data_IF_530076847639
#
_entry.id   IF_530076847639
#
_cell.length_a   1.000
_cell.length_b   1.000
_cell.length_c   1.000
_cell.angle_alpha   90.00
_cell.angle_beta   90.00
_cell.angle_gamma   90.00
#
_symmetry.space_group_name_H-M   'P 1'
#
loop_
_entity.id
_entity.type
_entity.pdbx_description
1 polymer ?
#
# COMPACT_ATOMS: atom_id res chain seq x y z
N UNK A 1 40.50 31.36 -49.93
CA UNK A 1 40.49 30.03 -48.96
C UNK A 1 39.61 30.47 -47.75
N UNK A 2 38.58 30.04 -48.05
CA UNK A 2 37.28 29.88 -46.66
C UNK A 2 37.00 28.57 -46.69
N UNK A 3 37.28 27.76 -45.56
CA UNK A 3 36.59 26.37 -44.98
C UNK A 3 35.58 26.44 -44.25
N UNK A 4 34.21 25.79 -44.84
CA UNK A 4 33.37 26.03 -44.32
C UNK A 4 33.29 24.50 -43.58
N UNK A 5 32.97 25.34 -42.06
CA UNK A 5 32.60 24.11 -41.39
C UNK A 5 31.33 23.93 -40.55
N UNK A 6 31.14 22.76 -40.80
CA UNK A 6 29.73 21.80 -40.52
C UNK A 6 29.41 21.68 -39.49
N UNK A 7 29.01 21.93 -38.13
CA UNK A 7 28.54 21.33 -37.19
C UNK A 7 27.68 19.98 -36.89
N UNK A 8 28.23 18.64 -36.76
CA UNK A 8 27.56 17.68 -37.15
C UNK A 8 26.83 17.84 -35.32
N UNK A 9 25.44 17.52 -35.68
CA UNK A 9 24.17 17.61 -34.54
C UNK A 9 24.37 16.04 -34.45
N UNK A 10 24.78 15.20 -33.34
CA UNK A 10 24.43 13.91 -32.44
C UNK A 10 22.86 14.18 -32.06
N UNK A 11 22.16 13.84 -33.12
CA UNK A 11 20.54 13.10 -32.24
C UNK A 11 21.17 11.84 -31.37
N UNK A 12 20.58 11.97 -30.20
CA UNK A 12 20.69 10.82 -28.97
C UNK A 12 19.59 10.50 -28.94
N UNK A 13 19.54 9.21 -29.43
CA UNK A 13 18.37 8.66 -29.04
C UNK A 13 18.06 8.18 -27.69
N UNK A 14 16.91 8.73 -27.52
CA UNK A 14 16.76 8.02 -26.05
C UNK A 14 16.40 6.54 -25.96
N UNK A 15 16.62 5.62 -25.24
CA UNK A 15 16.04 4.34 -25.18
C UNK A 15 15.12 4.50 -24.04
N UNK A 16 13.91 3.96 -24.15
CA UNK A 16 13.22 3.46 -23.34
C UNK A 16 13.57 3.03 -22.17
N UNK A 17 12.67 3.46 -20.76
CA UNK A 17 13.40 2.80 -19.73
C UNK A 17 12.84 1.10 -20.30
N UNK A 18 13.83 0.60 -19.17
CA UNK A 18 14.26 -0.86 -19.45
C UNK A 18 13.05 -1.90 -18.34
N UNK A 19 12.15 -2.61 -19.07
CA UNK A 19 10.92 -3.28 -18.07
C UNK A 19 11.76 -4.03 -17.33
N UNK A 20 12.84 -4.06 -17.16
CA UNK A 20 14.20 -4.89 -16.10
C UNK A 20 13.99 -4.33 -14.84
N UNK A 21 13.20 -3.30 -14.52
CA UNK A 21 13.15 -2.74 -13.29
C UNK A 21 11.77 -2.78 -12.47
N UNK A 22 10.91 -3.41 -12.98
CA UNK A 22 9.81 -3.78 -12.60
C UNK A 22 9.68 -5.21 -11.49
N UNK A 23 10.58 -6.12 -12.09
CA UNK A 23 10.65 -7.64 -11.56
C UNK A 23 11.29 -7.27 -10.31
N UNK A 24 11.86 -6.22 -9.55
CA UNK A 24 12.11 -6.65 -8.35
C UNK A 24 12.42 -5.87 -7.36
N UNK A 25 10.79 -5.36 -7.74
CA UNK A 25 9.82 -4.47 -6.72
C UNK A 25 9.24 -5.36 -5.58
N UNK A 26 9.70 -5.24 -4.06
CA UNK A 26 9.17 -6.39 -2.78
C UNK A 26 7.73 -5.92 -3.31
N UNK A 27 7.26 -7.24 -2.70
CA UNK A 27 5.77 -7.40 -2.16
C UNK A 27 5.46 -6.84 -0.97
N UNK A 28 4.08 -6.51 -1.06
CA UNK A 28 3.60 -5.48 -0.30
C UNK A 28 2.51 -6.60 0.79
N UNK A 29 3.17 -6.44 2.14
CA UNK A 29 2.47 -7.34 3.13
C UNK A 29 1.53 -6.40 3.85
N UNK A 30 0.00 -6.77 3.73
CA UNK A 30 -0.79 -6.79 4.73
C UNK A 30 -0.66 -7.13 6.11
N UNK A 31 -0.41 -6.40 7.42
CA UNK A 31 -0.19 -6.32 8.46
C UNK A 31 -0.86 -5.78 9.35
N UNK A 32 -1.33 -6.51 10.11
CA UNK A 32 -2.19 -6.48 11.44
C UNK A 32 -1.59 -6.61 12.87
N UNK A 33 -2.05 -5.82 14.19
CA UNK A 33 -1.36 -6.09 15.59
C UNK A 33 -2.07 -7.79 15.61
N UNK A 34 -0.88 -8.17 16.67
CA UNK A 34 -1.10 -9.71 16.95
C UNK A 34 -2.18 -9.94 17.50
N UNK A 35 -3.30 -9.31 18.08
CA UNK A 35 -4.36 -10.19 18.83
C UNK A 35 -5.52 -9.75 17.63
N UNK A 36 -5.10 -9.28 16.75
CA UNK A 36 -6.26 -9.76 15.62
C UNK A 36 -6.02 -11.53 15.24
N UNK A 37 -7.72 -11.98 15.35
CA UNK A 37 -7.87 -13.18 15.35
C UNK A 37 -8.45 -13.57 13.87
N UNK A 38 -7.91 -12.84 12.59
CA UNK A 38 -8.00 -13.24 11.39
C UNK A 38 -6.59 -13.57 10.61
N UNK A 39 -6.33 -14.61 10.12
CA UNK A 39 -5.38 -15.13 9.74
C UNK A 39 -4.98 -14.58 7.92
N UNK A 40 -6.26 -15.05 7.51
CA UNK A 40 -6.79 -15.11 6.29
C UNK A 40 -7.70 -13.89 6.02
N UNK A 41 -7.61 -12.77 4.45
CA UNK A 41 -9.05 -12.22 3.87
C UNK A 41 -8.62 -12.95 2.29
N UNK A 42 -10.09 -12.68 2.09
CA UNK A 42 -10.22 -12.46 0.49
C UNK A 42 -9.60 -11.15 -0.18
N UNK A 43 -9.56 -11.10 -1.34
CA UNK A 43 -9.09 -9.50 -2.19
C UNK A 43 -10.21 -8.95 -1.87
N UNK A 44 -11.21 -8.69 -2.01
CA UNK A 44 -12.87 -8.31 -1.54
C UNK A 44 -12.83 -8.37 0.00
N UNK A 45 -12.81 -8.99 1.19
CA UNK A 45 -12.66 -8.71 2.49
C UNK A 45 -11.74 -7.44 2.22
N UNK A 46 -10.63 -7.77 2.04
CA UNK A 46 -9.58 -6.79 1.84
C UNK A 46 -9.99 -5.18 1.76
N UNK A 47 -10.10 -4.98 0.23
CA UNK A 47 -10.84 -3.94 -0.09
C UNK A 47 -12.58 -3.43 0.74
N UNK A 48 -13.00 -4.07 0.98
CA UNK A 48 -13.68 -3.28 2.21
C UNK A 48 -13.71 -2.67 2.99
N UNK A 49 -12.37 -3.59 3.65
CA UNK A 49 -11.65 -2.80 5.36
C UNK A 49 -11.11 -1.65 4.88
N UNK A 50 -10.06 -1.26 3.83
CA UNK A 50 -9.36 -0.81 3.07
C UNK A 50 -10.21 1.16 2.93
N UNK A 51 -11.67 0.62 1.97
CA UNK A 51 -12.64 1.26 1.85
C UNK A 51 -13.19 2.15 2.91
N UNK A 52 -13.31 1.59 4.30
CA UNK A 52 -13.89 1.84 5.49
C UNK A 52 -15.27 1.31 5.23
N UNK A 53 -15.80 0.24 4.19
CA UNK A 53 -16.95 -0.60 4.27
C UNK A 53 -17.44 -1.63 5.61
N UNK A 54 -16.40 -1.96 6.08
CA UNK A 54 -15.59 -2.94 7.04
C UNK A 54 -14.92 -2.16 8.27
N UNK A 55 -15.84 -1.74 9.26
CA UNK A 55 -14.84 -1.03 10.25
C UNK A 55 -14.78 -1.90 11.39
N UNK A 56 -15.03 -3.28 11.48
CA UNK A 56 -15.27 -4.00 12.68
C UNK A 56 -14.61 -5.55 12.21
N UNK A 57 -13.76 -5.94 13.27
CA UNK A 57 -13.21 -7.73 13.24
C UNK A 57 -14.48 -8.25 14.23
N UNK A 58 -14.38 -9.70 13.33
CA UNK A 58 -15.42 -10.41 14.07
C UNK A 58 -15.71 -10.49 15.34
N UNK A 59 -14.35 -10.06 16.24
CA UNK A 59 -14.13 -9.84 17.95
C UNK A 59 -15.07 -8.91 18.57
N UNK A 60 -15.58 -7.28 17.31
CA UNK A 60 -15.99 -6.42 16.97
C UNK A 60 -14.93 -5.16 18.00
N UNK A 61 -14.22 -5.82 17.77
CA UNK A 61 -12.85 -4.54 18.00
C UNK A 61 -13.26 -3.44 16.57
N UNK A 62 -12.52 -2.58 16.98
CA UNK A 62 -12.19 -1.87 16.09
C UNK A 62 -11.30 -1.48 14.60
N UNK A 63 -11.58 -1.60 13.40
CA UNK A 63 -10.20 -1.63 12.38
C UNK A 63 -9.76 -0.42 12.45
N UNK A 64 -8.75 -0.24 12.83
CA UNK A 64 -7.99 1.42 12.68
C UNK A 64 -6.66 1.19 11.68
N UNK A 65 -7.08 1.79 10.32
CA UNK A 65 -6.39 1.78 8.95
C UNK A 65 -4.93 2.84 9.46
N UNK A 66 -3.94 2.27 9.17
CA UNK A 66 -2.68 3.41 9.00
C UNK A 66 -2.05 2.83 7.71
N UNK A 67 -1.97 4.58 7.02
CA UNK A 67 -1.66 4.30 5.99
C UNK A 67 -0.68 5.65 5.62
N UNK A 68 0.56 4.88 4.54
CA UNK A 68 1.89 5.53 4.41
C UNK A 68 1.42 6.77 4.08
N UNK A 69 2.15 7.77 4.29
CA UNK A 69 2.50 8.85 3.76
C UNK A 69 2.75 8.96 1.98
N UNK A 70 1.87 10.18 1.37
CA UNK A 70 2.52 10.03 -0.08
C UNK A 70 3.64 9.73 -0.57
N UNK A 71 4.15 9.45 -1.90
CA UNK A 71 5.21 9.05 -2.46
C UNK A 71 6.25 7.97 -2.08
N UNK A 72 5.44 7.60 -1.12
CA UNK A 72 6.12 5.94 -0.11
C UNK A 72 5.81 4.87 -1.83
N UNK A 73 6.59 3.83 -2.12
CA UNK A 73 6.00 2.81 -3.11
C UNK A 73 4.87 1.86 -2.73
N UNK A 74 4.55 1.54 -1.42
CA UNK A 74 3.69 0.58 -1.22
C UNK A 74 2.12 1.36 -1.09
N UNK A 75 2.27 2.60 -1.10
CA UNK A 75 1.44 3.45 -1.13
C UNK A 75 0.69 3.48 -2.27
N UNK A 76 1.80 3.41 -3.43
CA UNK A 76 1.07 3.31 -4.86
C UNK A 76 0.69 2.29 -5.31
N UNK A 77 1.41 0.99 -4.82
CA UNK A 77 0.79 0.09 -4.97
C UNK A 77 -0.43 -0.36 -4.17
N UNK A 78 -0.60 0.11 -3.14
CA UNK A 78 -2.25 0.23 -2.26
C UNK A 78 -3.15 0.64 -2.86
N UNK A 79 -2.96 2.04 -3.20
CA UNK A 79 -3.84 3.23 -4.10
C UNK A 79 -4.13 2.46 -5.55
N UNK A 80 -3.19 2.12 -6.09
CA UNK A 80 -3.53 1.32 -8.11
C UNK A 80 -4.24 -0.20 -7.69
N UNK A 81 -3.76 -1.25 -6.89
CA UNK A 81 -4.61 -2.55 -6.45
C UNK A 81 -5.91 -2.31 -5.32
N UNK A 82 -5.75 -1.76 -4.84
CA UNK A 82 -6.79 -1.65 -3.48
C UNK A 82 -7.85 -1.00 -3.87
N UNK A 83 -7.65 0.57 -3.27
CA UNK A 83 -8.27 1.42 -3.78
C UNK A 83 -9.01 2.10 -5.48
N UNK A 84 -8.31 1.64 -6.46
CA UNK A 84 -8.37 2.09 -7.47
C UNK A 84 -8.21 3.27 -7.96
N UNK A 85 -7.58 4.22 -7.30
CA UNK A 85 -7.92 5.65 -7.14
C UNK A 85 -6.91 6.44 -7.33
N UNK A 86 -6.39 7.53 -8.00
CA UNK A 86 -5.17 8.64 -7.37
C UNK A 86 -4.92 8.83 -6.38
N UNK A 87 -4.04 9.92 -5.72
CA UNK A 87 -3.84 10.32 -4.47
C UNK A 87 -5.07 11.45 -3.93
N UNK A 88 -5.29 12.24 -5.14
CA UNK A 88 -6.12 13.28 -4.81
C UNK A 88 -8.06 12.31 -4.53
N UNK A 89 -7.87 11.49 -5.44
CA UNK A 89 -9.22 10.77 -5.58
C UNK A 89 -9.56 10.02 -4.16
N UNK A 90 -8.25 9.29 -3.63
CA UNK A 90 -8.40 8.87 -1.76
C UNK A 90 -8.37 9.69 -1.29
N UNK A 91 -8.04 10.94 -1.38
CA UNK A 91 -7.88 12.30 -0.88
C UNK A 91 -9.36 12.42 -0.35
N UNK A 92 -10.36 12.82 -1.39
CA UNK A 92 -11.42 13.24 -1.58
C UNK A 92 -12.22 12.14 -1.28
N UNK A 93 -11.98 11.13 -1.32
CA UNK A 93 -13.11 9.78 -1.00
C UNK A 93 -13.39 9.79 0.29
N UNK A 94 -11.91 9.81 1.28
CA UNK A 94 -12.02 10.28 2.68
C UNK A 94 -13.10 11.53 3.03
N UNK A 95 -12.65 12.27 2.95
CA UNK A 95 -12.93 13.69 2.94
C UNK A 95 -14.92 13.72 2.89
N UNK A 96 -15.17 13.09 1.53
CA UNK A 96 -16.42 13.01 1.49
C UNK A 96 -16.93 11.67 2.34
N UNK A 97 -16.59 10.48 2.97
CA UNK A 97 -16.94 9.06 3.59
C UNK A 97 -17.34 10.17 4.87
N UNK A 98 -16.36 10.80 5.53
CA UNK A 98 -16.36 11.20 6.90
C UNK A 98 -17.47 12.27 6.81
N UNK A 99 -17.47 13.30 5.64
CA UNK A 99 -18.38 13.95 5.62
C UNK A 99 -19.77 13.84 5.84
N UNK A 100 -20.30 12.62 4.87
CA UNK A 100 -21.47 11.82 4.95
C UNK A 100 -21.49 11.37 6.33
N UNK A 101 -20.58 10.73 7.45
CA UNK A 101 -20.88 10.22 8.57
C UNK A 101 -20.45 8.88 8.47
N UNK A 102 -20.61 8.33 7.56
CA UNK A 102 -19.92 6.79 7.06
C UNK A 102 -19.11 6.28 8.29
N UNK A 103 -18.16 7.27 8.08
CA UNK A 103 -17.43 6.43 9.36
C UNK A 103 -16.79 7.89 10.09
N UNK A 104 -16.56 7.34 11.22
CA UNK A 104 -16.50 8.28 12.24
C UNK A 104 -14.73 8.80 12.05
N UNK A 105 -13.92 7.89 11.46
CA UNK A 105 -12.53 8.88 11.28
C UNK A 105 -11.87 8.24 10.14
N UNK A 106 -10.63 9.50 8.84
CA UNK A 106 -10.45 8.13 8.14
C UNK A 106 -9.12 7.48 8.85
N UNK A 107 -8.11 7.03 7.76
CA UNK A 107 -6.55 6.49 7.67
C UNK A 107 -5.85 7.59 8.72
N UNK A 108 -5.00 6.72 9.55
CA UNK A 108 -4.09 7.74 9.94
C UNK A 108 -2.68 7.69 9.57
N UNK A 109 -2.65 8.51 8.91
CA UNK A 109 -1.48 8.72 8.53
C UNK A 109 0.21 8.61 9.10
N UNK A 110 1.18 7.45 8.46
CA UNK A 110 2.18 7.57 9.10
C UNK A 110 3.32 7.61 8.19
N UNK A 111 4.62 8.06 8.91
CA UNK A 111 5.55 8.95 8.29
C UNK A 111 6.95 7.78 7.67
N UNK A 112 6.85 6.66 8.22
CA UNK A 112 7.72 5.44 8.16
C UNK A 112 7.17 4.24 8.06
N UNK A 113 7.56 3.08 7.72
CA UNK A 113 7.59 2.11 8.00
C UNK A 113 7.72 1.37 9.38
N UNK A 114 8.51 1.44 9.92
CA UNK A 114 8.92 1.87 11.34
C UNK A 114 7.80 2.42 12.34
N UNK A 115 7.20 3.52 11.98
CA UNK A 115 6.19 4.32 12.31
C UNK A 115 5.05 3.47 12.51
N UNK A 116 5.01 2.41 11.62
CA UNK A 116 3.58 1.72 10.59
C UNK A 116 3.73 0.44 11.81
N UNK A 117 4.91 -0.21 11.47
CA UNK A 117 5.37 -1.14 12.57
C UNK A 117 5.19 -0.92 14.05
N UNK A 118 5.49 0.38 14.38
CA UNK A 118 5.23 0.76 16.25
C UNK A 118 4.03 0.64 16.18
N UNK A 119 3.35 1.28 15.08
CA UNK A 119 1.90 1.99 15.82
C UNK A 119 0.99 0.78 15.37
N UNK A 120 1.25 -0.36 14.08
CA UNK A 120 0.17 -1.60 14.16
C UNK A 120 0.16 -2.95 15.15
N UNK A 121 1.82 -2.59 15.88
CA UNK A 121 2.04 -3.28 17.33
C UNK A 121 1.25 -2.81 18.63
N UNK A 122 1.33 -1.32 18.31
CA UNK A 122 0.63 -0.95 19.56
C UNK A 122 -0.42 -0.49 19.74
N UNK A 123 -1.49 -0.54 18.87
CA UNK A 123 -2.63 -0.23 18.75
C UNK A 123 -3.46 -1.90 18.05
N UNK A 124 -4.55 -2.31 19.08
CA UNK A 124 -5.41 -2.90 19.08
C UNK A 124 -6.23 -2.94 17.79
N UNK A 125 -6.66 -3.95 17.16
CA UNK A 125 -7.26 -3.86 15.64
C UNK A 125 -6.90 -3.27 14.70
N UNK A 126 -5.82 -2.36 14.77
CA UNK A 126 -4.58 -1.88 13.42
C UNK A 126 -4.44 -3.04 12.49
N UNK A 127 -4.60 -2.25 11.52
CA UNK A 127 -3.96 -2.97 10.06
C UNK A 127 -3.29 -1.93 9.00
N UNK A 128 -2.26 -2.16 8.71
CA UNK A 128 -1.08 -1.70 7.69
C UNK A 128 -0.69 -2.48 6.69
N UNK A 129 -0.18 -1.93 5.93
CA UNK A 129 0.78 -2.82 4.66
C UNK A 129 2.57 -2.00 4.74
N UNK A 130 3.17 -2.41 4.10
CA UNK A 130 4.49 -2.58 4.10
C UNK A 130 5.19 -3.48 3.41
N UNK A 131 6.46 -3.24 2.72
CA UNK A 131 7.45 -4.21 1.73
C UNK A 131 7.55 -5.40 2.79
N UNK A 132 7.61 -6.39 2.05
CA UNK A 132 7.28 -7.50 2.69
C UNK A 132 8.66 -7.63 3.77
N UNK A 133 9.86 -7.53 3.09
CA UNK A 133 11.32 -7.76 3.63
C UNK A 133 11.18 -6.77 4.93
N UNK A 134 10.59 -5.89 5.45
CA UNK A 134 10.01 -5.29 6.55
C UNK A 134 9.71 -5.67 7.22
N UNK A 135 8.57 -6.85 7.48
CA UNK A 135 7.36 -7.10 8.70
C UNK A 135 8.41 -8.16 9.01
N UNK A 136 8.55 -8.03 10.54
CA UNK A 136 8.93 -8.68 11.31
C UNK A 136 7.88 -9.62 12.42
N UNK A 137 8.54 -10.55 13.18
CA UNK A 137 8.13 -11.21 14.27
C UNK A 137 7.32 -10.23 14.96
N UNK A 138 7.51 -8.98 15.18
CA UNK A 138 6.49 -8.34 16.29
C UNK A 138 5.22 -7.96 15.81
N UNK A 139 4.73 -8.17 14.14
CA UNK A 139 3.66 -7.64 13.35
C UNK A 139 3.25 -9.39 12.93
N UNK A 140 1.59 -9.59 12.87
CA UNK A 140 1.47 -10.74 12.15
C UNK A 140 1.18 -10.34 10.60
N UNK A 141 1.58 -10.97 9.69
CA UNK A 141 1.15 -10.72 8.70
C UNK A 141 -0.10 -11.49 7.99
N UNK A 142 -1.04 -11.11 7.40
CA UNK A 142 -2.11 -11.66 6.97
C UNK A 142 -2.13 -12.37 5.39
N UNK A 143 -2.35 -13.69 5.24
CA UNK A 143 -2.68 -14.06 4.11
C UNK A 143 -3.79 -13.20 3.36
N UNK A 144 -3.38 -13.37 2.29
CA UNK A 144 -4.53 -12.94 1.11
C UNK A 144 -5.04 -13.29 0.32
N UNK A 145 -6.13 -14.22 -0.33
CA UNK A 145 -6.62 -15.52 -1.13
C UNK A 145 -5.73 -16.22 -0.64
N UNK A 146 -5.32 -16.88 0.72
CA UNK A 146 -4.65 -17.91 0.95
C UNK A 146 -3.64 -17.80 0.82
N UNK A 147 -2.86 -16.62 -0.08
CA UNK A 147 -1.23 -16.77 -0.42
C UNK A 147 -0.59 -15.62 0.86
N UNK A 148 0.91 -15.89 0.90
CA UNK A 148 1.50 -15.07 1.83
C UNK A 148 2.73 -13.91 0.90
N UNK A 149 3.14 -12.91 1.19
CA UNK A 149 3.65 -11.88 0.29
C UNK A 149 5.06 -12.73 -0.91
N UNK A 150 5.27 -14.04 0.09
CA UNK A 150 6.67 -14.93 -0.41
C UNK A 150 6.33 -15.72 -1.50
N UNK A 151 4.83 -16.17 -1.42
CA UNK A 151 4.19 -17.21 -2.58
C UNK A 151 3.83 -16.10 -4.08
N UNK A 152 3.95 -17.23 -5.10
CA UNK A 152 3.83 -16.16 -6.29
C UNK A 152 2.65 -16.19 -6.35
N UNK A 153 1.31 -16.51 -5.98
CA UNK A 153 -0.27 -16.26 -6.31
C UNK A 153 -0.79 -14.86 -5.56
N UNK A 154 0.39 -14.63 -4.48
CA UNK A 154 -0.37 -13.47 -3.50
C UNK A 154 -0.29 -12.16 -4.51
N UNK A 155 -1.70 -11.58 -4.20
CA UNK A 155 -1.74 -10.05 -5.33
C UNK A 155 -1.19 -8.92 -5.15
N UNK A 156 -0.73 -8.50 -4.45
CA UNK A 156 0.06 -7.53 -4.19
C UNK A 156 1.51 -7.46 -4.07
N UNK A 157 2.40 -8.21 -5.03
CA UNK A 157 3.27 -8.40 -6.01
C UNK A 157 3.62 -7.33 -6.94
#
# INVERSE_FOLDING_TARGET
MLRVFLPSVLLALGAPPSAAQERDRPAIAIVVHPSVGVDDLSFDELRTIFLGERQFWPDRSRITLLVRAPVAYEREVVLNRIYRMSEDEFRQYWIAKMFRAEVASGPKLVYSNDMARQLVTAIPGAITFMPAGEADERVKTLRIDGALPSEAAYPLR
#
